data_IF_379461782383
#
_entry.id   IF_379461782383
#
_cell.length_a   1.000
_cell.length_b   1.000
_cell.length_c   1.000
_cell.angle_alpha   90.00
_cell.angle_beta   90.00
_cell.angle_gamma   90.00
#
_symmetry.space_group_name_H-M   'P 1'
#
loop_
_entity.id
_entity.type
_entity.pdbx_description
1 polymer ?
#
# COMPACT_ATOMS: atom_id res chain seq x y z
N UNK A 1 -0.45 -5.53 -69.26
CA UNK A 1 0.48 -4.97 -68.38
C UNK A 1 -0.75 -4.63 -66.74
N UNK A 2 -0.23 -4.12 -65.83
CA UNK A 2 -0.67 -3.70 -64.65
C UNK A 2 -0.96 -4.63 -63.86
N UNK A 3 -0.44 -5.05 -62.84
CA UNK A 3 -0.35 -4.85 -61.55
C UNK A 3 -0.40 -4.53 -60.25
N UNK A 4 -1.58 -5.65 -59.72
CA UNK A 4 -1.88 -5.61 -58.44
C UNK A 4 -1.02 -6.28 -57.76
N UNK A 5 -0.03 -5.79 -57.18
CA UNK A 5 0.76 -6.29 -55.56
C UNK A 5 0.01 -5.45 -54.95
N UNK A 6 -0.67 -6.56 -53.94
CA UNK A 6 -1.23 -5.69 -52.36
C UNK A 6 -0.20 -7.43 -51.65
N UNK A 7 0.80 -7.00 -51.33
CA UNK A 7 1.69 -7.72 -50.34
C UNK A 7 2.06 -7.09 -49.06
N UNK A 8 1.15 -7.59 -48.09
CA UNK A 8 1.81 -7.77 -46.78
C UNK A 8 2.18 -6.80 -46.21
N UNK A 9 0.86 -6.16 -45.64
CA UNK A 9 1.04 -5.81 -44.12
C UNK A 9 0.61 -7.21 -43.12
N UNK A 10 1.35 -8.20 -43.01
CA UNK A 10 1.17 -8.78 -41.66
C UNK A 10 1.67 -8.02 -40.77
N UNK A 11 0.23 -7.54 -40.35
CA UNK A 11 0.46 -6.76 -38.98
C UNK A 11 0.20 -8.02 -38.06
N UNK A 12 1.68 -8.18 -37.22
CA UNK A 12 2.37 -9.13 -36.11
C UNK A 12 0.97 -8.33 -35.11
N UNK A 13 -0.18 -8.64 -35.32
CA UNK A 13 -0.73 -8.63 -33.50
C UNK A 13 0.08 -9.08 -32.85
N UNK A 14 1.27 -8.49 -32.20
CA UNK A 14 1.77 -9.31 -31.04
C UNK A 14 0.50 -9.45 -30.31
N UNK A 15 0.05 -10.67 -30.29
CA UNK A 15 -0.71 -11.09 -29.49
C UNK A 15 -0.19 -10.64 -28.00
N UNK A 16 -0.68 -9.28 -27.19
CA UNK A 16 -0.34 -8.74 -26.46
C UNK A 16 -1.58 -10.26 -25.76
N UNK A 17 -0.77 -11.28 -25.15
CA UNK A 17 -1.42 -11.99 -24.12
C UNK A 17 -1.75 -10.93 -23.09
N UNK A 18 -3.08 -10.65 -23.05
CA UNK A 18 -3.94 -10.32 -21.70
C UNK A 18 -3.44 -11.09 -21.10
N UNK A 19 -2.34 -11.80 -20.36
CA UNK A 19 -2.31 -12.50 -18.95
C UNK A 19 -2.77 -11.13 -18.21
N UNK A 20 -4.31 -11.65 -17.57
CA UNK A 20 -4.99 -11.06 -16.60
C UNK A 20 -4.02 -10.87 -15.51
N UNK A 21 -3.87 -9.86 -14.62
CA UNK A 21 -3.22 -9.36 -13.67
C UNK A 21 -2.58 -10.60 -12.77
N UNK A 22 -1.91 -11.46 -12.62
CA UNK A 22 -1.44 -12.20 -11.65
C UNK A 22 -0.16 -12.08 -10.09
N UNK A 23 -0.56 -10.22 -10.90
CA UNK A 23 0.48 -9.49 -9.78
C UNK A 23 -1.04 -8.91 -8.30
N UNK A 24 -0.54 -9.45 -7.65
CA UNK A 24 -1.59 -8.88 -6.60
C UNK A 24 -0.83 -8.16 -5.47
N UNK A 25 -1.28 -6.78 -4.88
CA UNK A 25 -0.96 -6.12 -4.01
C UNK A 25 -1.25 -5.99 -2.46
N UNK A 26 -1.08 -6.75 -1.60
CA UNK A 26 -1.50 -6.78 -0.32
C UNK A 26 -1.37 -6.17 0.55
N UNK A 27 -1.78 -5.85 1.40
CA UNK A 27 -1.97 -5.35 2.70
C UNK A 27 -2.77 -5.33 3.82
N UNK A 28 -2.21 -5.58 5.40
CA UNK A 28 -2.36 -5.90 6.16
C UNK A 28 -3.88 -4.33 6.69
N UNK A 29 -4.85 -4.51 7.39
CA UNK A 29 -6.04 -3.79 7.01
C UNK A 29 -6.69 -3.58 8.47
N UNK A 30 -6.55 -3.45 9.20
CA UNK A 30 -6.87 -3.00 10.95
C UNK A 30 -7.25 -1.75 11.21
N UNK A 31 -7.98 -0.79 10.82
CA UNK A 31 -7.60 0.62 10.85
C UNK A 31 -8.96 1.22 11.33
N UNK A 32 -9.10 1.54 12.43
CA UNK A 32 -10.07 2.05 13.45
C UNK A 32 -10.37 3.49 12.23
N UNK A 33 -11.97 3.29 12.27
CA UNK A 33 -12.32 4.89 11.38
C UNK A 33 -12.10 6.57 12.20
N UNK A 34 -11.93 7.38 11.58
CA UNK A 34 -11.46 7.53 10.49
C UNK A 34 -9.68 6.93 10.05
N UNK A 35 -9.91 6.69 8.86
CA UNK A 35 -8.44 5.99 8.07
C UNK A 35 -7.62 7.36 8.18
N UNK A 36 -6.42 7.64 8.15
CA UNK A 36 -5.37 9.09 7.90
C UNK A 36 -5.53 9.00 6.32
N UNK A 37 -5.19 10.14 6.08
CA UNK A 37 -5.45 10.55 4.11
C UNK A 37 -4.24 10.29 3.70
N UNK A 38 -2.86 10.04 4.28
CA UNK A 38 -2.13 9.64 3.54
C UNK A 38 -2.05 8.06 3.19
N UNK A 39 -2.32 6.85 3.79
CA UNK A 39 -2.62 5.87 3.54
C UNK A 39 -3.89 5.81 2.52
N UNK A 40 -4.75 6.25 1.88
CA UNK A 40 -5.31 5.94 0.93
C UNK A 40 -4.87 6.93 0.06
N UNK A 41 -3.43 7.89 -0.47
CA UNK A 41 -2.98 8.59 -0.75
C UNK A 41 -1.74 7.28 -1.63
N UNK A 42 -1.49 6.61 -0.26
CA UNK A 42 -0.23 5.27 -0.81
C UNK A 42 -0.92 4.39 -1.66
N UNK A 43 -2.35 3.95 -0.82
CA UNK A 43 -2.80 2.53 -1.84
C UNK A 43 -3.23 3.34 -3.43
N UNK A 44 -3.74 4.57 -3.60
CA UNK A 44 -3.98 5.19 -5.42
C UNK A 44 -2.02 5.04 -5.44
N UNK A 45 -0.80 5.45 -4.75
CA UNK A 45 0.04 5.24 -5.73
C UNK A 45 0.29 3.86 -6.55
N UNK A 46 0.06 2.79 -5.31
CA UNK A 46 0.37 1.81 -5.84
C UNK A 46 -0.32 0.92 -6.96
N UNK A 47 -1.58 1.51 -6.73
CA UNK A 47 -2.27 1.65 -8.44
C UNK A 47 -2.08 2.13 -8.83
N UNK A 48 -1.29 3.17 -9.13
CA UNK A 48 -0.88 4.06 -10.35
C UNK A 48 0.61 3.48 -10.50
N UNK A 49 0.90 2.92 -9.95
CA UNK A 49 2.32 2.62 -9.97
C UNK A 49 2.71 1.62 -10.55
N UNK A 50 1.78 0.83 -10.64
CA UNK A 50 1.94 -0.65 -11.05
C UNK A 50 1.77 -0.93 -12.66
N UNK A 51 1.03 0.49 -12.94
CA UNK A 51 1.00 0.72 -14.57
C UNK A 51 -0.52 -0.52 -14.83
N UNK A 52 -1.44 -0.47 -14.17
CA UNK A 52 -2.70 -1.79 -14.19
C UNK A 52 -2.32 -2.76 -14.34
N UNK A 53 -1.15 -3.41 -14.46
CA UNK A 53 -0.48 -4.63 -14.26
C UNK A 53 -0.89 -5.21 -13.07
N UNK A 54 -1.11 -4.68 -11.95
CA UNK A 54 -1.94 -5.55 -10.37
C UNK A 54 -3.02 -5.15 -10.52
N UNK A 55 -3.91 -5.71 -10.09
CA UNK A 55 -5.12 -5.33 -9.25
C UNK A 55 -5.26 -4.35 -8.47
N UNK A 56 -6.57 -4.29 -8.05
CA UNK A 56 -6.40 -3.48 -6.78
C UNK A 56 -5.80 -3.77 -5.34
N UNK A 57 -5.30 -3.04 -4.87
CA UNK A 57 -4.94 -3.55 -3.18
C UNK A 57 -5.90 -4.07 -2.92
N UNK A 58 -5.95 -5.50 -2.18
CA UNK A 58 -6.37 -6.60 -1.46
C UNK A 58 -6.38 -6.08 0.19
N UNK A 59 -7.33 -5.64 0.78
CA UNK A 59 -6.99 -5.25 1.96
C UNK A 59 -7.66 -6.56 3.51
N UNK A 60 -6.61 -6.73 3.42
CA UNK A 60 -6.46 -8.44 4.67
C UNK A 60 -6.58 -7.84 5.82
N UNK A 61 -7.57 -8.60 6.26
CA UNK A 61 -7.70 -8.26 7.84
C UNK A 61 -8.12 -10.03 8.40
N UNK A 62 -8.45 -10.09 9.65
CA UNK A 62 -8.99 -11.16 10.17
C UNK A 62 -10.54 -11.80 9.60
N UNK A 63 -11.25 -11.24 9.22
CA UNK A 63 -12.06 -11.55 8.52
C UNK A 63 -12.23 -12.05 6.95
N UNK A 64 -11.09 -11.83 6.76
CA UNK A 64 -10.89 -12.33 5.41
C UNK A 64 -9.99 -12.96 4.80
N UNK A 65 -9.06 -13.37 5.79
CA UNK A 65 -7.24 -13.40 6.20
C UNK A 65 -7.31 -14.98 5.60
N UNK A 66 -8.42 -15.97 6.23
CA UNK A 66 -8.49 -17.64 5.77
C UNK A 66 -8.81 -17.70 4.25
N UNK A 67 -9.65 -16.60 3.39
CA UNK A 67 -9.47 -16.89 2.32
C UNK A 67 -8.25 -16.91 1.17
N UNK A 68 -7.17 -16.17 2.31
CA UNK A 68 -6.09 -15.64 1.00
C UNK A 68 -4.93 -16.88 1.82
N UNK A 69 -5.31 -17.28 2.85
CA UNK A 69 -4.33 -18.17 3.53
C UNK A 69 -4.70 -19.58 4.55
N UNK A 70 -4.90 -20.06 3.52
CA UNK A 70 -6.35 -21.20 4.17
C UNK A 70 -5.47 -21.99 4.94
N UNK A 71 -3.97 -22.12 5.49
CA UNK A 71 -3.83 -23.13 6.37
C UNK A 71 -3.09 -22.09 7.63
N UNK A 72 -4.02 -21.21 7.41
CA UNK A 72 -3.48 -20.54 8.74
C UNK A 72 -3.65 -20.98 9.70
N UNK A 73 -2.79 -20.79 10.94
CA UNK A 73 -2.99 -21.99 12.28
C UNK A 73 -4.08 -20.70 12.84
N UNK A 74 -5.04 -21.81 14.14
CA UNK A 74 -5.60 -20.63 15.34
C UNK A 74 -4.81 -19.63 15.86
N UNK A 75 -3.90 -19.98 16.53
CA UNK A 75 -2.88 -18.86 16.79
C UNK A 75 -2.69 -17.76 16.17
N UNK A 76 -2.16 -17.56 14.89
CA UNK A 76 -2.30 -16.24 13.91
C UNK A 76 -3.61 -15.48 14.86
N UNK A 77 -4.54 -15.62 15.16
CA UNK A 77 -6.13 -15.07 15.57
C UNK A 77 -5.92 -14.52 16.68
N UNK A 78 -4.59 -15.49 17.60
CA UNK A 78 -4.61 -15.14 19.21
C UNK A 78 -3.55 -13.64 19.51
N UNK A 79 -2.77 -13.54 18.23
CA UNK A 79 -2.03 -12.79 17.89
C UNK A 79 -2.34 -10.91 18.64
N UNK A 80 -1.50 -10.54 20.01
CA UNK A 80 -2.46 -9.17 20.75
C UNK A 80 -2.22 -8.14 19.95
N UNK A 81 -1.67 -7.88 18.80
CA UNK A 81 -1.17 -6.53 18.05
C UNK A 81 -1.01 -6.79 16.48
N UNK A 82 -1.16 -5.71 16.30
CA UNK A 82 -1.84 -6.11 14.51
C UNK A 82 -0.31 -5.94 14.07
N UNK A 83 0.78 -5.54 13.96
CA UNK A 83 2.15 -5.33 13.81
C UNK A 83 2.75 -6.46 13.76
N UNK A 84 2.45 -7.90 14.77
CA UNK A 84 3.32 -9.18 14.81
C UNK A 84 2.33 -10.27 13.75
N UNK A 85 0.57 -9.89 13.56
CA UNK A 85 -0.41 -10.10 12.88
C UNK A 85 0.41 -9.88 11.24
N UNK A 86 0.74 -8.48 11.27
CA UNK A 86 1.04 -7.89 9.80
C UNK A 86 2.53 -9.13 9.41
N UNK A 87 3.49 -9.24 10.49
CA UNK A 87 4.52 -10.15 10.30
C UNK A 87 4.29 -11.65 10.16
N UNK A 88 3.32 -11.77 10.64
CA UNK A 88 2.97 -13.24 9.94
C UNK A 88 2.56 -13.58 8.63
N UNK A 89 1.53 -12.31 8.17
CA UNK A 89 0.67 -12.88 7.45
C UNK A 89 1.53 -12.66 6.08
N UNK A 90 2.28 -11.66 6.39
CA UNK A 90 2.85 -11.32 4.70
C UNK A 90 3.51 -11.98 3.66
N UNK A 91 4.11 -13.07 4.46
CA UNK A 91 5.05 -14.25 4.02
C UNK A 91 4.10 -15.48 3.36
N UNK A 92 3.19 -15.27 4.29
CA UNK A 92 2.05 -16.66 4.01
C UNK A 92 1.10 -16.34 2.96
N UNK A 93 0.70 -14.96 2.78
CA UNK A 93 0.41 -14.36 1.70
C UNK A 93 0.99 -14.89 0.40
N UNK A 94 2.64 -14.18 0.21
CA UNK A 94 3.07 -13.90 -0.83
C UNK A 94 3.21 -15.81 -1.37
N UNK A 95 3.30 -16.64 -0.19
CA UNK A 95 3.83 -17.79 -0.44
C UNK A 95 2.73 -18.65 -1.17
N UNK A 96 1.07 -18.57 -0.66
CA UNK A 96 0.42 -18.86 -1.15
C UNK A 96 -0.33 -18.41 -2.88
N UNK A 97 -0.27 -16.60 -3.09
CA UNK A 97 -0.78 -16.30 -3.64
C UNK A 97 -0.20 -15.38 -4.51
N UNK A 98 1.39 -15.34 -4.49
CA UNK A 98 2.62 -14.56 -5.36
C UNK A 98 2.24 -13.05 -4.79
N UNK A 99 3.03 -12.42 -5.61
CA UNK A 99 2.39 -11.01 -5.90
C UNK A 99 3.68 -9.92 -4.89
N UNK A 100 2.73 -9.34 -4.49
CA UNK A 100 4.05 -8.03 -3.62
C UNK A 100 2.69 -8.10 -2.50
N UNK A 101 3.49 -7.80 -1.04
CA UNK A 101 2.87 -7.45 0.18
C UNK A 101 3.48 -6.15 0.58
N UNK A 102 3.06 -4.43 0.90
CA UNK A 102 3.71 -3.89 1.43
C UNK A 102 2.71 -3.26 2.49
N UNK A 103 3.24 -2.97 3.88
CA UNK A 103 2.98 -1.66 4.73
C UNK A 103 2.33 -0.31 4.00
N UNK A 104 1.47 0.02 4.63
CA UNK A 104 0.25 1.21 4.14
C UNK A 104 1.10 2.52 4.17
N UNK A 105 2.62 2.62 5.24
CA UNK A 105 3.03 3.84 4.73
C UNK A 105 4.33 3.66 3.53
N UNK A 106 4.02 3.01 2.67
CA UNK A 106 4.88 3.07 0.89
C UNK A 106 4.56 3.74 0.33
N UNK A 107 5.04 4.75 0.10
CA UNK A 107 4.75 5.24 -1.33
C UNK A 107 5.11 5.15 -2.53
N UNK A 108 4.54 5.09 -3.83
CA UNK A 108 5.11 4.30 -4.73
C UNK A 108 4.90 5.17 -5.84
N UNK A 109 6.50 5.15 -6.52
CA UNK A 109 6.76 6.17 -7.51
C UNK A 109 6.56 5.50 -9.39
N UNK A 110 7.26 4.38 -8.63
CA UNK A 110 6.97 3.51 -10.14
C UNK A 110 7.35 2.06 -9.84
N UNK A 111 6.68 1.22 -9.78
CA UNK A 111 6.35 -0.30 -9.31
C UNK A 111 7.12 -1.16 -10.56
N UNK A 112 7.43 -1.16 -11.94
CA UNK A 112 7.16 -1.52 -13.12
C UNK A 112 8.36 -2.29 -13.04
N UNK A 113 9.70 -2.37 -12.61
CA UNK A 113 10.67 -3.21 -12.22
C UNK A 113 10.72 -4.02 -11.09
N UNK A 114 9.64 -4.45 -10.42
CA UNK A 114 9.28 -5.41 -9.54
C UNK A 114 8.22 -5.96 -9.98
N UNK A 115 7.34 -5.42 -10.42
CA UNK A 115 5.58 -6.17 -11.31
C UNK A 115 6.80 -7.01 -12.86
N UNK A 116 7.85 -6.49 -12.87
CA UNK A 116 8.19 -7.62 -13.83
C UNK A 116 8.78 -8.85 -13.42
N UNK A 117 9.63 -8.65 -12.05
CA UNK A 117 10.43 -9.88 -11.38
C UNK A 117 9.21 -10.38 -10.59
N UNK A 118 8.09 -9.97 -10.54
CA UNK A 118 7.32 -11.08 -9.36
C UNK A 118 6.72 -12.10 -9.87
N UNK A 119 6.83 -12.60 -11.18
CA UNK A 119 6.47 -13.73 -11.33
C UNK A 119 7.88 -14.98 -11.88
N UNK A 120 8.91 -14.00 -11.41
CA UNK A 120 10.44 -15.41 -11.26
C UNK A 120 11.04 -15.34 -9.90
N UNK A 121 10.74 -14.28 -9.20
CA UNK A 121 11.55 -14.42 -7.89
C UNK A 121 11.04 -14.88 -7.02
N UNK A 122 11.70 -15.89 -6.10
CA UNK A 122 11.41 -16.29 -4.77
C UNK A 122 11.76 -15.13 -3.47
N UNK A 123 11.99 -14.22 -3.85
CA UNK A 123 11.94 -12.77 -2.79
C UNK A 123 12.64 -11.48 -3.54
N UNK A 124 11.66 -10.49 -3.78
CA UNK A 124 12.14 -9.31 -3.93
C UNK A 124 12.18 -8.33 -2.86
N UNK A 125 13.03 -7.68 -2.16
CA UNK A 125 12.85 -6.62 -1.33
C UNK A 125 13.99 -5.79 -0.82
N UNK A 126 13.87 -5.21 -0.26
CA UNK A 126 15.01 -4.15 -0.17
C UNK A 126 15.68 -3.80 1.40
N UNK A 127 16.94 -3.35 1.60
CA UNK A 127 17.89 -3.89 3.19
C UNK A 127 17.89 -1.96 2.81
N UNK A 128 18.18 -2.15 4.55
CA UNK A 128 18.58 -0.28 5.07
C UNK A 128 19.73 -0.30 5.45
N UNK A 129 20.50 0.78 5.85
CA UNK A 129 22.10 0.74 6.42
C UNK A 129 21.98 -0.19 7.42
N UNK A 130 23.38 -0.59 7.46
CA UNK A 130 23.70 -2.17 8.15
C UNK A 130 23.27 -3.29 7.52
N UNK A 131 22.07 -3.39 7.01
CA UNK A 131 21.34 -4.45 6.76
C UNK A 131 22.09 -5.50 5.58
N UNK A 132 22.06 -6.61 5.05
CA UNK A 132 23.13 -7.55 4.29
C UNK A 132 22.30 -8.68 3.92
N UNK A 133 21.41 -8.77 2.66
CA UNK A 133 21.16 -9.98 2.14
C UNK A 133 21.90 -11.18 2.55
N UNK A 134 23.16 -10.92 1.94
CA UNK A 134 23.92 -12.09 2.29
C UNK A 134 24.06 -12.85 3.46
N UNK A 135 24.16 -12.19 5.01
CA UNK A 135 23.60 -12.70 5.88
C UNK A 135 22.18 -12.54 6.59
N UNK A 136 21.22 -13.01 5.35
CA UNK A 136 19.59 -13.17 5.50
C UNK A 136 19.18 -11.82 5.86
N UNK A 137 19.32 -10.52 6.16
CA UNK A 137 19.23 -9.73 6.76
C UNK A 137 18.18 -8.73 5.57
N UNK A 138 17.20 -8.08 5.95
CA UNK A 138 16.38 -7.40 5.17
C UNK A 138 15.34 -6.73 5.80
N UNK A 139 14.42 -5.59 5.13
CA UNK A 139 13.34 -5.05 5.78
C UNK A 139 12.25 -6.21 5.27
N UNK A 140 11.25 -6.06 6.32
CA UNK A 140 10.00 -6.79 6.28
C UNK A 140 9.27 -5.74 5.57
N UNK A 141 9.07 -4.75 5.90
CA UNK A 141 7.79 -3.94 5.80
C UNK A 141 7.67 -3.89 3.83
N UNK A 142 8.06 -4.36 2.58
CA UNK A 142 7.97 -4.55 1.74
C UNK A 142 8.57 -5.79 1.33
N UNK A 143 8.15 -6.53 0.29
CA UNK A 143 8.14 -8.13 -0.19
C UNK A 143 7.63 -8.20 -1.23
N UNK A 144 8.17 -8.51 -2.58
CA UNK A 144 7.62 -9.29 -3.34
C UNK A 144 8.03 -10.88 -3.49
N UNK A 145 7.06 -11.63 -3.99
CA UNK A 145 7.79 -12.81 -4.44
C UNK A 145 6.42 -14.01 -5.21
N UNK A 146 7.12 -14.44 -6.24
CA UNK A 146 6.47 -15.49 -6.70
C UNK A 146 5.43 -16.62 -6.48
N UNK A 147 4.06 -17.08 -6.80
CA UNK A 147 3.58 -17.97 -5.87
C UNK A 147 4.31 -19.37 -5.65
N UNK A 148 4.29 -19.92 -4.38
CA UNK A 148 5.04 -21.10 -3.96
C UNK A 148 6.72 -21.05 -4.13
N UNK A 149 7.10 -19.58 -3.75
CA UNK A 149 8.53 -19.04 -3.55
C UNK A 149 8.93 -19.91 -2.18
N UNK A 150 10.45 -20.39 -2.63
CA UNK A 150 10.71 -21.35 -1.66
C UNK A 150 11.08 -20.96 -0.29
N UNK A 151 11.65 -19.35 -0.25
CA UNK A 151 12.01 -18.57 0.62
C UNK A 151 10.30 -18.06 1.55
N UNK A 152 9.54 -17.96 0.70
CA UNK A 152 8.47 -17.77 1.58
C UNK A 152 8.04 -18.57 2.06
N UNK A 153 8.09 -19.63 1.32
CA UNK A 153 7.65 -21.02 2.39
C UNK A 153 8.01 -21.44 3.70
N UNK A 154 9.89 -21.55 2.92
CA UNK A 154 10.38 -21.96 4.63
C UNK A 154 10.51 -20.79 5.68
N UNK A 155 10.14 -19.60 5.19
CA UNK A 155 9.61 -18.12 6.25
C UNK A 155 8.41 -18.41 7.33
N UNK A 156 7.51 -19.03 6.15
CA UNK A 156 6.24 -19.08 6.97
C UNK A 156 5.98 -20.57 7.38
N UNK A 157 6.65 -21.39 7.03
CA UNK A 157 7.24 -23.13 7.99
C UNK A 157 7.27 -22.64 9.26
N UNK A 158 8.65 -21.99 8.96
CA UNK A 158 9.01 -21.65 10.45
C UNK A 158 8.10 -20.54 11.45
N UNK A 159 7.21 -19.83 10.88
CA UNK A 159 6.56 -18.89 11.17
C UNK A 159 5.16 -20.12 12.18
N UNK A 160 4.74 -20.47 11.43
CA UNK A 160 3.64 -21.77 11.77
C UNK A 160 4.32 -22.57 13.20
N UNK A 161 5.51 -23.29 12.57
CA UNK A 161 5.71 -23.96 13.75
C UNK A 161 6.47 -23.29 14.78
N UNK A 162 7.09 -21.69 15.08
CA UNK A 162 6.97 -20.88 16.34
C UNK A 162 5.28 -20.29 17.07
N UNK A 163 4.34 -20.13 16.24
CA UNK A 163 3.41 -20.06 16.67
C UNK A 163 2.26 -21.09 17.54
N UNK A 164 2.84 -22.67 16.90
CA UNK A 164 2.07 -23.86 17.12
C UNK A 164 3.04 -24.22 18.21
N UNK A 165 4.20 -23.60 18.61
CA UNK A 165 4.69 -23.92 20.21
C UNK A 165 3.85 -23.21 21.23
N UNK A 166 3.54 -24.27 22.21
CA UNK A 166 2.65 -23.63 23.15
C UNK A 166 3.37 -23.55 24.59
N UNK A 167 3.61 -22.81 25.31
CA UNK A 167 4.21 -22.61 26.58
C UNK A 167 3.18 -22.63 28.18
N UNK A 168 3.77 -23.45 28.96
CA UNK A 168 3.13 -23.77 30.35
C UNK A 168 2.74 -22.84 31.37
N UNK A 169 3.55 -21.94 30.81
CA UNK A 169 3.78 -20.56 32.03
C UNK A 169 3.67 -19.14 31.43
N UNK A 170 3.98 -18.17 31.92
CA UNK A 170 4.16 -16.51 31.77
C UNK A 170 4.94 -16.45 31.24
N UNK A 171 6.18 -17.28 30.63
CA UNK A 171 7.79 -16.96 30.46
C UNK A 171 7.65 -16.87 29.19
N UNK A 172 7.63 -15.30 28.86
CA UNK A 172 8.08 -14.86 27.73
C UNK A 172 9.47 -15.13 27.00
N UNK A 173 9.20 -16.73 26.05
CA UNK A 173 10.73 -17.38 25.64
C UNK A 173 11.44 -16.19 24.92
N UNK A 174 12.66 -16.70 25.11
CA UNK A 174 14.20 -15.79 24.40
C UNK A 174 13.57 -16.15 22.80
N UNK A 175 13.37 -17.00 22.76
CA UNK A 175 12.73 -17.01 20.92
C UNK A 175 12.05 -16.33 20.28
N UNK A 176 11.12 -15.07 21.31
CA UNK A 176 10.51 -14.27 20.77
C UNK A 176 8.76 -14.43 20.34
N UNK A 177 8.49 -15.43 20.54
CA UNK A 177 6.68 -15.80 20.55
C UNK A 177 6.55 -16.94 21.46
N UNK A 178 5.38 -16.95 22.25
CA UNK A 178 4.35 -17.94 22.38
C UNK A 178 3.09 -18.07 22.63
N UNK A 179 2.42 -19.20 22.46
CA UNK A 179 0.98 -19.57 22.48
C UNK A 179 0.89 -19.90 24.07
N UNK A 180 -0.90 -20.04 24.36
CA UNK A 180 -0.63 -21.08 25.77
C UNK A 180 -1.84 -22.46 25.33
N UNK A 181 -2.20 -23.06 26.19
CA UNK A 181 -2.87 -24.14 25.72
C UNK A 181 -4.77 -23.88 25.70
N UNK A 182 -4.72 -22.85 26.78
CA UNK A 182 -6.12 -21.75 26.80
C UNK A 182 -5.98 -21.12 25.66
N UNK A 183 -7.54 -21.14 24.87
CA UNK A 183 -7.96 -20.82 23.44
C UNK A 183 -7.94 -18.79 24.05
N UNK A 184 -9.10 -18.61 24.76
CA UNK A 184 -9.06 -17.82 25.20
C UNK A 184 -8.12 -16.54 25.35
N UNK A 185 -6.68 -17.28 26.09
CA UNK A 185 -5.10 -16.67 26.77
C UNK A 185 -4.80 -16.00 24.96
N UNK A 186 -4.23 -14.63 25.03
CA UNK A 186 -3.86 -14.13 23.70
C UNK A 186 -2.04 -14.95 23.76
N UNK A 187 -1.32 -15.00 22.85
CA UNK A 187 0.01 -14.94 22.20
C UNK A 187 0.49 -14.20 23.43
N UNK A 188 1.83 -14.04 23.53
CA UNK A 188 3.12 -13.61 24.26
C UNK A 188 3.67 -13.29 22.59
N UNK A 189 3.89 -12.09 22.11
CA UNK A 189 5.21 -12.21 20.87
C UNK A 189 5.37 -10.74 21.05
N UNK A 190 7.04 -10.63 20.98
CA UNK A 190 7.51 -9.78 21.27
C UNK A 190 8.01 -9.03 19.56
N UNK A 191 8.19 -7.52 19.70
CA UNK A 191 8.51 -7.24 18.62
C UNK A 191 9.36 -7.52 17.48
N UNK A 192 9.05 -7.72 16.26
CA UNK A 192 9.73 -8.28 15.26
C UNK A 192 9.68 -9.66 15.37
N UNK A 193 9.69 -10.14 16.49
CA UNK A 193 9.67 -11.88 16.50
C UNK A 193 8.75 -12.46 15.49
N UNK A 194 7.63 -11.99 14.90
CA UNK A 194 7.57 -13.19 13.68
C UNK A 194 7.65 -12.79 12.82
N UNK A 195 8.40 -11.39 12.53
CA UNK A 195 8.95 -10.78 10.73
C UNK A 195 10.37 -11.32 11.32
N UNK A 196 11.34 -10.24 10.87
CA UNK A 196 12.84 -10.19 10.91
C UNK A 196 13.07 -11.32 11.92
N UNK A 197 13.11 -11.88 12.96
CA UNK A 197 13.38 -12.62 14.32
C UNK A 197 12.85 -14.16 13.63
N UNK A 198 12.36 -14.67 12.68
CA UNK A 198 12.39 -15.67 11.87
C UNK A 198 12.67 -15.86 10.77
N UNK A 199 12.62 -14.61 10.28
CA UNK A 199 12.72 -14.61 8.72
C UNK A 199 14.01 -14.73 8.28
N UNK A 200 14.61 -13.57 8.94
CA UNK A 200 16.37 -13.69 9.05
C UNK A 200 16.99 -14.79 9.12
N UNK A 201 17.15 -15.47 10.35
CA UNK A 201 17.85 -17.05 10.21
C UNK A 201 17.03 -18.16 9.11
N UNK A 202 16.10 -18.03 8.70
CA UNK A 202 15.66 -18.80 7.56
C UNK A 202 15.82 -18.43 6.12
N UNK A 203 15.91 -17.53 5.91
CA UNK A 203 16.80 -17.08 4.86
C UNK A 203 18.53 -17.28 5.18
N UNK A 204 18.84 -17.00 6.22
CA UNK A 204 20.37 -17.63 6.30
C UNK A 204 20.67 -18.63 6.24
N UNK A 205 19.75 -19.84 6.73
CA UNK A 205 19.38 -21.42 6.51
C UNK A 205 19.58 -21.39 5.31
N UNK A 206 18.51 -21.17 4.40
CA UNK A 206 18.54 -21.66 2.75
C UNK A 206 19.87 -21.27 2.33
N UNK A 207 20.76 -20.10 2.54
CA UNK A 207 21.98 -19.59 2.08
C UNK A 207 23.08 -20.07 2.21
N UNK A 208 22.62 -21.18 3.42
CA UNK A 208 23.84 -22.24 3.87
C UNK A 208 23.66 -23.45 3.59
N UNK A 209 22.79 -23.84 3.19
CA UNK A 209 21.83 -24.96 2.63
C UNK A 209 22.86 -25.09 0.76
N UNK A 210 23.40 -23.90 0.36
CA UNK A 210 22.93 -23.92 -1.35
C UNK A 210 22.10 -23.90 -1.56
N UNK A 211 20.70 -23.94 -1.00
CA UNK A 211 19.23 -23.98 -1.82
C UNK A 211 19.60 -22.91 -3.21
N UNK A 212 18.83 -23.52 -4.61
CA UNK A 212 18.79 -22.40 -5.48
C UNK A 212 17.48 -21.72 -5.15
N UNK A 213 17.50 -20.47 -5.15
CA UNK A 213 16.13 -19.05 -4.97
C UNK A 213 16.78 -17.85 -5.93
N UNK A 214 15.92 -17.53 -6.22
CA UNK A 214 15.94 -16.26 -7.25
C UNK A 214 16.17 -15.08 -6.29
N UNK A 215 16.97 -14.24 -6.19
CA UNK A 215 16.60 -12.76 -5.51
C UNK A 215 16.56 -11.82 -6.45
N UNK A 216 16.38 -10.58 -5.44
CA UNK A 216 16.51 -8.97 -5.89
C UNK A 216 16.09 -8.28 -5.08
N UNK A 217 17.31 -7.66 -4.38
CA UNK A 217 17.19 -6.56 -3.32
C UNK A 217 17.70 -5.26 -3.80
N UNK A 218 16.95 -4.01 -3.59
CA UNK A 218 17.18 -3.05 -3.36
C UNK A 218 17.67 -2.49 -2.46
N UNK A 219 18.74 -1.97 -2.52
CA UNK A 219 19.57 -1.51 -1.56
C UNK A 219 20.81 -0.22 -2.00
N UNK A 220 21.47 0.57 -1.32
CA UNK A 220 21.98 1.72 -1.33
C UNK A 220 21.52 2.76 -1.74
N UNK A 221 21.94 2.99 -3.17
CA UNK A 221 21.42 4.40 -4.01
C UNK A 221 20.05 3.56 -4.47
N UNK A 222 19.56 2.50 -4.36
CA UNK A 222 18.02 2.17 -4.85
C UNK A 222 17.15 1.45 -3.87
N UNK A 223 17.76 1.38 -2.33
CA UNK A 223 17.24 1.36 -1.19
C UNK A 223 15.55 1.82 -1.25
N UNK A 224 14.76 1.84 -0.27
CA UNK A 224 13.46 2.39 -0.36
C UNK A 224 13.52 3.70 0.96
N UNK A 225 14.91 3.69 1.43
CA UNK A 225 14.97 4.50 2.51
C UNK A 225 16.32 5.30 2.17
N UNK A 226 16.07 6.80 1.29
CA UNK A 226 17.21 7.09 1.24
C UNK A 226 17.84 7.55 2.72
N UNK A 227 19.16 7.58 2.79
CA UNK A 227 19.64 7.96 4.35
C UNK A 227 19.13 9.71 5.02
N UNK A 228 19.03 9.28 6.29
CA UNK A 228 18.03 10.37 6.93
C UNK A 228 16.74 10.83 6.09
N UNK A 229 16.18 9.86 5.46
CA UNK A 229 14.42 10.01 4.91
C UNK A 229 13.66 10.57 6.18
N UNK A 230 13.89 9.68 7.53
CA UNK A 230 13.05 9.59 8.86
C UNK A 230 13.48 10.92 9.40
N UNK A 231 14.56 11.46 8.99
CA UNK A 231 14.73 13.01 9.81
C UNK A 231 14.26 14.67 9.22
N UNK A 232 14.23 14.14 7.88
CA UNK A 232 13.98 14.69 6.99
C UNK A 232 12.22 15.39 7.23
N UNK A 233 11.73 13.88 7.33
CA UNK A 233 9.90 13.73 7.13
C UNK A 233 9.66 14.53 8.65
N UNK A 234 10.60 13.44 10.07
CA UNK A 234 9.87 14.71 11.14
C UNK A 234 10.02 15.58 11.07
N UNK A 235 10.99 16.65 10.06
CA UNK A 235 11.00 17.74 10.72
C UNK A 235 10.44 18.47 9.77
N UNK A 236 9.52 17.69 8.94
CA UNK A 236 8.24 18.85 7.95
C UNK A 236 9.40 19.57 6.74
N UNK A 237 10.36 19.16 6.95
CA UNK A 237 11.68 19.94 5.81
C UNK A 237 11.38 20.40 4.59
N UNK A 238 11.34 21.38 4.29
CA UNK A 238 11.30 22.19 2.67
C UNK A 238 11.70 21.14 1.88
N UNK A 239 11.79 21.28 0.32
CA UNK A 239 12.43 20.58 -0.70
C UNK A 239 14.00 21.08 -0.73
N UNK A 240 14.16 22.16 -0.42
CA UNK A 240 15.25 23.10 -0.16
C UNK A 240 15.94 22.81 0.62
N UNK A 241 15.43 22.72 1.91
CA UNK A 241 16.03 22.16 2.94
C UNK A 241 17.02 20.76 2.98
N UNK A 242 15.42 19.85 2.77
CA UNK A 242 16.28 18.30 2.69
C UNK A 242 17.33 18.28 1.77
N UNK A 243 17.24 19.05 -0.04
CA UNK A 243 17.90 18.62 -0.64
C UNK A 243 19.48 19.47 -0.10
N UNK A 244 19.63 20.42 0.63
CA UNK A 244 20.94 20.70 1.45
C UNK A 244 21.33 19.59 2.64
N UNK A 245 20.37 19.23 3.36
CA UNK A 245 20.47 18.24 4.42
C UNK A 245 20.77 16.73 3.84
N UNK A 246 20.66 16.34 2.22
CA UNK A 246 21.16 15.31 1.42
C UNK A 246 22.68 15.73 1.32
N UNK A 247 22.67 16.62 0.39
CA UNK A 247 23.93 17.11 -0.03
C UNK A 247 25.26 17.07 1.22
N UNK A 248 24.77 17.40 2.29
CA UNK A 248 26.01 17.41 3.22
C UNK A 248 26.65 15.50 3.76
N UNK A 249 25.25 15.03 3.22
CA UNK A 249 25.40 13.47 4.02
C UNK A 249 25.80 12.84 2.52
N UNK A 250 26.01 13.34 1.59
CA UNK A 250 26.70 12.69 -0.01
C UNK A 250 25.15 11.70 -0.40
N UNK A 251 23.99 11.89 -0.07
CA UNK A 251 22.88 10.84 -0.30
C UNK A 251 22.09 11.02 -1.88
N UNK A 252 22.81 10.22 -2.68
CA UNK A 252 22.99 10.34 -4.11
C UNK A 252 21.33 10.40 -4.64
N UNK A 253 20.74 11.10 -5.39
CA UNK A 253 19.25 11.06 -6.03
C UNK A 253 18.02 10.91 -5.04
N UNK A 254 18.03 11.57 -4.12
CA UNK A 254 17.51 11.12 -2.43
C UNK A 254 15.56 11.23 -3.31
N UNK A 255 15.35 12.03 -4.43
CA UNK A 255 14.00 12.00 -4.66
C UNK A 255 14.19 11.05 -6.02
N UNK A 256 14.68 10.38 -6.53
CA UNK A 256 14.71 9.27 -7.73
C UNK A 256 14.44 7.61 -7.01
N UNK A 257 13.93 7.55 -6.33
CA UNK A 257 13.64 6.30 -5.44
C UNK A 257 12.07 5.49 -6.29
N UNK A 258 12.40 4.37 -6.71
CA UNK A 258 10.78 3.80 -7.07
C UNK A 258 9.60 4.12 -6.07
N UNK A 259 10.26 3.54 -4.90
CA UNK A 259 9.17 3.36 -3.20
C UNK A 259 10.21 4.30 -2.41
N UNK A 260 9.04 4.99 -1.27
CA UNK A 260 9.55 5.79 -0.46
C UNK A 260 9.38 4.56 1.03
N UNK A 261 9.51 3.84 2.13
CA UNK A 261 9.09 3.34 2.95
C UNK A 261 9.25 4.70 3.83
N UNK A 262 7.84 5.36 4.45
CA UNK A 262 7.58 7.05 5.20
C UNK A 262 7.32 6.62 6.59
N UNK A 263 7.60 5.54 7.37
CA UNK A 263 7.93 4.93 8.67
C UNK A 263 6.92 5.68 9.29
N UNK A 264 5.65 5.24 9.34
CA UNK A 264 4.57 5.58 10.01
C UNK A 264 4.92 5.84 11.72
N UNK A 265 5.43 4.69 12.22
CA UNK A 265 5.58 4.08 13.45
C UNK A 265 6.94 5.00 13.95
N UNK A 266 7.01 5.92 13.60
CA UNK A 266 7.96 7.43 13.76
C UNK A 266 7.92 8.91 13.76
N UNK A 267 6.03 8.80 13.67
CA UNK A 267 5.81 9.70 13.66
C UNK A 267 5.28 10.53 12.49
N UNK A 268 5.23 10.41 11.46
CA UNK A 268 4.91 10.29 9.90
C UNK A 268 3.15 11.23 9.63
N UNK A 269 2.57 10.21 10.33
CA UNK A 269 1.09 10.62 10.60
C UNK A 269 0.78 11.84 11.38
N UNK A 270 1.90 12.02 12.03
CA UNK A 270 1.21 12.75 12.95
C UNK A 270 1.18 14.47 12.66
N UNK A 271 2.45 13.91 11.69
CA UNK A 271 3.59 15.90 11.15
C UNK A 271 2.94 16.30 9.87
N UNK A 272 2.36 15.45 9.22
CA UNK A 272 1.16 15.84 7.83
C UNK A 272 0.07 16.19 7.98
N UNK A 273 -0.34 17.31 7.77
CA UNK A 273 -1.86 17.19 7.18
C UNK A 273 -2.13 17.10 5.68
N UNK A 274 -3.42 16.97 5.64
CA UNK A 274 -3.50 16.75 4.50
C UNK A 274 -3.30 17.64 3.10
N UNK A 275 -3.47 18.79 3.82
CA UNK A 275 -2.69 20.05 3.20
C UNK A 275 -1.32 19.90 2.40
N UNK A 276 -0.29 19.78 3.40
CA UNK A 276 0.75 19.12 3.39
C UNK A 276 0.98 18.51 2.36
N UNK A 277 0.35 17.51 2.57
CA UNK A 277 0.71 16.09 1.87
C UNK A 277 0.58 16.32 -0.04
N UNK A 278 -0.21 17.55 -0.09
CA UNK A 278 -1.19 17.84 -1.40
C UNK A 278 -1.04 19.04 -2.31
N UNK A 279 0.12 20.30 -1.03
CA UNK A 279 0.48 21.17 -1.51
C UNK A 279 1.61 21.09 -2.50
N UNK A 280 1.90 22.00 -3.15
CA UNK A 280 2.71 21.17 -4.76
C UNK A 280 3.98 21.19 -4.70
N UNK A 281 4.41 21.97 -3.56
CA UNK A 281 6.48 21.76 -3.45
C UNK A 281 6.95 22.36 -1.82
N UNK A 282 5.63 22.43 -0.93
CA UNK A 282 6.07 23.35 0.47
C UNK A 282 6.80 22.32 1.03
N UNK A 283 6.80 20.52 1.19
CA UNK A 283 7.40 20.07 1.97
C UNK A 283 8.08 18.99 1.24
N UNK A 284 8.92 18.08 1.34
CA UNK A 284 9.79 16.76 1.06
C UNK A 284 8.27 15.57 0.43
N UNK A 285 7.32 15.28 1.72
CA UNK A 285 6.19 14.41 1.46
C UNK A 285 5.43 14.95 0.25
N UNK A 286 4.75 16.05 0.61
CA UNK A 286 4.37 17.06 -0.84
C UNK A 286 4.70 16.32 -2.25
N UNK A 287 6.11 16.86 -2.05
CA UNK A 287 6.79 16.67 -3.52
C UNK A 287 7.10 15.24 -3.99
N UNK A 288 6.86 14.41 -3.06
CA UNK A 288 6.61 12.90 -3.10
C UNK A 288 5.50 12.52 -3.83
N UNK A 289 4.20 12.83 -2.89
CA UNK A 289 2.85 12.68 -3.53
C UNK A 289 3.02 13.17 -4.81
N UNK A 290 3.06 14.18 -5.63
CA UNK A 290 3.10 14.89 -6.58
C UNK A 290 4.00 14.38 -8.11
N UNK A 291 5.37 13.56 -7.22
CA UNK A 291 6.08 12.98 -7.97
C UNK A 291 5.24 10.93 -8.39
N UNK A 292 4.50 10.79 -7.22
CA UNK A 292 3.81 9.27 -7.38
C UNK A 292 2.86 9.71 -8.40
N UNK A 293 2.16 11.06 -9.16
CA UNK A 293 1.41 11.21 -9.41
C UNK A 293 0.28 11.03 -9.25
N UNK A 294 -0.53 10.86 -8.19
CA UNK A 294 -1.79 10.08 -7.41
C UNK A 294 -2.76 11.54 -7.91
N UNK A 295 -3.19 11.10 -8.74
CA UNK A 295 -3.99 12.54 -9.84
C UNK A 295 -5.55 12.83 -9.36
N UNK A 296 -5.20 13.64 -8.34
CA UNK A 296 -6.50 14.37 -8.17
C UNK A 296 -7.00 15.03 -9.54
N UNK A 297 -7.68 14.38 -10.09
CA UNK A 297 -8.69 14.93 -11.22
C UNK A 297 -9.76 16.39 -10.54
N UNK A 298 -9.14 17.31 -10.20
CA UNK A 298 -9.97 18.00 -10.24
C UNK A 298 -10.95 18.35 -11.29
N UNK A 299 -11.85 17.33 -11.31
CA UNK A 299 -13.23 18.19 -12.59
C UNK A 299 -13.43 19.66 -11.92
N UNK A 300 -12.99 20.22 -12.93
CA UNK A 300 -13.71 21.87 -13.10
C UNK A 300 -15.44 21.47 -12.90
N UNK A 301 -15.82 22.41 -11.70
CA UNK A 301 -17.05 22.42 -11.79
C UNK A 301 -17.22 24.41 -12.42
N UNK A 302 -18.66 24.26 -12.90
CA UNK A 302 -19.08 25.63 -13.63
C UNK A 302 -20.29 26.47 -13.27
N UNK A 303 -20.28 26.13 -11.39
CA UNK A 303 -22.10 26.69 -11.27
C UNK A 303 -21.54 26.35 -9.13
N UNK A 304 -23.09 26.71 -8.53
CA UNK A 304 -23.63 26.47 -7.70
C UNK A 304 -23.28 25.44 -6.93
N UNK A 305 -22.93 24.86 -6.02
CA UNK A 305 -22.59 23.90 -5.17
C UNK A 305 -22.92 23.37 -3.71
N UNK A 306 -24.13 22.52 -3.65
CA UNK A 306 -24.67 22.33 -2.21
C UNK A 306 -24.56 20.89 -1.61
N UNK A 307 -24.18 20.39 -0.50
CA UNK A 307 -24.40 19.39 0.10
C UNK A 307 -26.08 19.41 -0.15
N UNK A 308 -26.06 17.71 -0.48
CA UNK A 308 -27.38 17.19 -1.21
C UNK A 308 -27.80 16.17 -0.28
N UNK A 309 -26.69 15.11 0.57
CA UNK A 309 -26.98 13.82 1.16
C UNK A 309 -25.91 13.36 1.82
N UNK A 310 -25.86 12.80 3.04
CA UNK A 310 -25.05 11.98 3.93
C UNK A 310 -24.96 11.05 2.88
N UNK A 311 -23.73 10.24 2.89
CA UNK A 311 -23.57 8.48 2.40
C UNK A 311 -24.82 7.67 3.14
N UNK A 312 -25.48 7.44 2.44
CA UNK A 312 -26.92 6.40 1.99
C UNK A 312 -28.14 7.22 2.09
N UNK A 313 -27.69 8.63 2.19
CA UNK A 313 -29.22 9.37 1.45
C UNK A 313 -29.53 9.64 0.28
N UNK A 314 -30.74 10.23 0.24
CA UNK A 314 -31.11 10.82 -1.08
C UNK A 314 -31.15 12.13 -1.52
N UNK A 315 -30.34 11.96 -2.64
CA UNK A 315 -29.65 13.26 -3.40
C UNK A 315 -30.76 13.81 -4.27
N UNK A 316 -31.05 14.82 -4.55
CA UNK A 316 -32.45 15.64 -5.75
C UNK A 316 -30.78 16.20 -6.33
N UNK A 317 -30.43 16.32 -7.52
CA UNK A 317 -29.99 17.08 -8.37
C UNK A 317 -30.24 16.94 -9.74
N UNK A 318 -30.26 17.86 -10.59
CA UNK A 318 -30.04 18.12 -11.81
C UNK A 318 -28.62 18.32 -12.31
N UNK A 319 -27.46 17.99 -12.37
CA UNK A 319 -26.49 18.38 -12.69
C UNK A 319 -25.27 17.25 -12.34
N UNK A 320 -24.18 17.62 -12.01
CA UNK A 320 -22.87 16.36 -11.18
C UNK A 320 -22.98 16.31 -9.75
N UNK A 321 -22.94 15.48 -9.14
CA UNK A 321 -23.19 14.62 -7.96
C UNK A 321 -21.77 14.41 -7.59
N UNK A 322 -21.47 14.76 -6.78
CA UNK A 322 -19.88 14.20 -6.15
C UNK A 322 -19.87 14.09 -4.96
N UNK A 323 -19.47 12.68 -4.88
CA UNK A 323 -19.60 11.55 -3.89
C UNK A 323 -17.99 11.24 -3.06
N UNK A 324 -17.73 11.88 -1.87
CA UNK A 324 -16.09 12.02 -1.66
C UNK A 324 -16.22 12.13 0.00
N UNK A 325 -15.24 12.61 0.30
CA UNK A 325 -14.94 13.04 2.14
C UNK A 325 -15.97 13.89 2.13
N UNK A 326 -16.70 13.67 3.58
CA UNK A 326 -17.06 14.64 4.06
C UNK A 326 -16.71 15.70 5.20
N UNK A 327 -15.74 15.24 5.53
CA UNK A 327 -15.05 15.78 6.80
C UNK A 327 -13.68 16.41 6.52
N UNK A 328 -13.25 17.78 6.70
CA UNK A 328 -11.95 18.22 6.70
C UNK A 328 -10.90 17.40 7.42
N UNK A 329 -9.57 17.18 7.08
CA UNK A 329 -8.62 16.11 7.19
C UNK A 329 -8.70 16.02 9.06
N UNK A 330 -8.67 15.24 9.84
CA UNK A 330 -8.49 15.02 11.04
C UNK A 330 -9.72 16.11 11.74
N UNK A 331 -10.25 16.44 11.09
CA UNK A 331 -11.60 17.59 11.65
C UNK A 331 -13.07 17.22 11.20
N UNK A 332 -13.86 17.76 12.04
CA UNK A 332 -15.18 17.56 11.96
C UNK A 332 -16.37 18.38 11.11
N UNK A 333 -15.84 19.56 10.24
CA UNK A 333 -16.00 20.23 9.35
C UNK A 333 -16.35 19.68 8.61
N UNK A 334 -17.19 19.84 7.75
CA UNK A 334 -17.99 19.66 6.43
C UNK A 334 -17.44 20.52 5.53
N UNK A 335 -16.70 19.34 4.02
CA UNK A 335 -16.73 20.08 3.36
C UNK A 335 -17.27 20.66 2.36
N UNK A 336 -16.58 21.69 1.95
CA UNK A 336 -17.13 22.21 0.27
C UNK A 336 -16.65 20.91 -0.92
N UNK A 337 -17.26 21.86 -1.77
CA UNK A 337 -17.34 21.25 -3.15
C UNK A 337 -15.76 21.17 -3.18
N UNK A 338 -15.14 22.44 -3.44
CA UNK A 338 -13.65 22.96 -4.13
C UNK A 338 -12.58 22.15 -2.86
N UNK A 339 -13.13 21.56 -1.88
CA UNK A 339 -12.11 21.07 -0.91
C UNK A 339 -12.27 19.65 -1.44
N UNK A 340 -13.44 19.21 -1.49
CA UNK A 340 -13.67 17.52 -1.51
C UNK A 340 -13.09 17.34 -3.19
N UNK A 341 -13.43 17.92 -4.37
CA UNK A 341 -12.12 17.87 -5.44
C UNK A 341 -11.05 17.69 -5.33
N UNK A 342 -10.63 18.49 -3.77
CA UNK A 342 -8.91 17.99 -3.93
C UNK A 342 -8.44 16.90 -3.15
N UNK A 343 -9.91 16.18 -2.40
CA UNK A 343 -9.68 14.40 -2.42
C UNK A 343 -10.13 13.48 -3.30
N UNK A 344 -9.52 11.92 -3.11
CA UNK A 344 -10.59 11.37 -3.87
C UNK A 344 -12.03 11.17 -3.90
N UNK A 345 -12.71 10.94 -4.63
CA UNK A 345 -14.31 10.90 -5.27
C UNK A 345 -14.56 10.75 -6.57
N UNK A 346 -15.68 10.38 -6.31
CA UNK A 346 -16.56 9.85 -7.63
C UNK A 346 -17.75 11.06 -8.21
N UNK A 347 -17.67 10.67 -9.30
CA UNK A 347 -18.72 11.82 -9.96
C UNK A 347 -19.89 11.16 -10.68
N UNK A 348 -20.89 11.64 -10.85
CA UNK A 348 -21.65 11.11 -11.74
C UNK A 348 -22.93 12.13 -12.25
N UNK A 349 -23.71 11.92 -13.89
CA UNK A 349 -24.45 13.12 -14.04
C UNK A 349 -25.43 12.37 -13.33
N UNK A 350 -27.09 13.61 -13.24
CA UNK A 350 -28.03 12.85 -12.67
C UNK A 350 -28.90 14.09 -13.12
N UNK A 351 -29.99 13.68 -13.42
CA UNK A 351 -31.36 14.43 -13.70
C UNK A 351 -31.96 14.58 -12.82
N UNK A 352 -32.45 13.94 -11.57
CA UNK A 352 -33.47 14.53 -10.71
C UNK A 352 -33.08 13.87 -9.22
N UNK A 353 -32.95 12.68 -9.34
CA UNK A 353 -32.05 12.04 -7.67
C UNK A 353 -31.09 10.96 -8.12
N UNK A 354 -30.47 10.43 -7.17
CA UNK A 354 -29.48 9.59 -6.78
C UNK A 354 -29.42 8.97 -5.17
N UNK A 355 -29.74 7.90 -4.59
CA UNK A 355 -28.49 7.45 -3.84
C UNK A 355 -27.25 7.86 -3.41
N UNK A 356 -27.02 8.63 -2.72
CA UNK A 356 -25.31 9.06 -2.26
C UNK A 356 -24.85 7.74 -1.80
N UNK A 357 -24.16 6.70 -2.34
CA UNK A 357 -23.39 5.64 -2.31
C UNK A 357 -22.56 5.12 -2.96
N UNK A 358 -21.72 4.31 -2.60
CA UNK A 358 -20.95 3.23 -3.36
C UNK A 358 -21.45 2.63 -4.73
N UNK A 359 -22.73 2.13 -3.87
CA UNK A 359 -23.44 1.54 -5.39
C UNK A 359 -23.49 2.16 -6.31
N UNK A 360 -24.37 3.39 -6.53
CA UNK A 360 -24.52 4.38 -7.43
C UNK A 360 -23.33 4.87 -7.95
N UNK A 361 -22.64 5.00 -7.49
CA UNK A 361 -21.22 5.73 -7.85
C UNK A 361 -19.99 4.26 -8.51
N UNK A 362 -20.08 3.11 -8.18
CA UNK A 362 -19.40 2.15 -9.12
C UNK A 362 -18.61 1.31 -7.94
N UNK A 363 -18.55 1.78 -6.86
CA UNK A 363 -17.70 1.15 -5.75
C UNK A 363 -17.15 2.47 -4.93
N UNK A 364 -16.61 1.90 -3.37
CA UNK A 364 -16.45 3.72 -2.23
C UNK A 364 -15.36 3.70 -3.13
N UNK A 365 -15.30 5.35 -3.06
CA UNK A 365 -13.75 5.92 -3.43
C UNK A 365 -13.04 6.29 -2.42
N UNK A 366 -13.39 6.49 -1.21
CA UNK A 366 -12.33 6.54 0.08
C UNK A 366 -12.59 5.10 1.12
N UNK A 367 -12.42 4.29 1.62
CA UNK A 367 -12.64 3.42 2.04
C UNK A 367 -12.46 3.37 3.50
N UNK A 368 -13.42 3.12 4.24
CA UNK A 368 -13.32 3.87 5.99
C UNK A 368 -13.70 4.85 6.24
N UNK A 369 -14.02 6.21 5.66
CA UNK A 369 -14.04 7.64 5.60
C UNK A 369 -15.73 7.96 5.44
N UNK A 370 -16.10 8.81 6.33
CA UNK A 370 -17.18 9.51 6.36
C UNK A 370 -17.36 9.94 4.82
N UNK A 371 -18.56 9.90 3.97
CA UNK A 371 -18.97 10.53 3.07
C UNK A 371 -19.98 11.20 3.12
N UNK A 372 -19.75 11.95 1.65
CA UNK A 372 -21.79 13.01 1.75
C UNK A 372 -21.67 13.36 0.44
N UNK A 373 -22.33 13.45 -0.07
CA UNK A 373 -22.71 13.62 -1.85
C UNK A 373 -22.87 15.51 -1.72
N UNK A 374 -22.13 16.22 -2.96
CA UNK A 374 -22.51 17.70 -3.22
C UNK A 374 -23.20 17.52 -4.77
N UNK A 375 -24.30 18.24 -4.70
CA UNK A 375 -24.78 18.56 -6.31
C UNK A 375 -24.25 19.44 -6.58
N UNK A 376 -23.93 19.32 -8.26
CA UNK A 376 -23.17 20.95 -8.87
C UNK A 376 -23.94 21.19 -10.10
N UNK A 377 -24.74 21.96 -10.33
CA UNK A 377 -25.70 22.50 -10.93
C UNK A 377 -24.67 23.24 -12.48
N UNK A 378 -24.54 22.81 -13.36
CA UNK A 378 -24.20 23.62 -14.54
C UNK A 378 -24.71 25.17 -14.20
N UNK A 379 -23.86 26.14 -14.65
CA UNK A 379 -24.51 27.37 -15.00
C UNK A 379 -25.64 27.30 -15.27
N UNK A 380 -26.33 28.05 -15.78
CA UNK A 380 -27.62 28.06 -16.28
C UNK A 380 -26.64 29.73 -17.75
N UNK A 381 -26.30 28.57 -18.61
CA UNK A 381 -25.64 29.58 -19.90
C UNK A 381 -27.01 30.60 -20.29
N UNK A 382 -27.82 31.70 -19.35
CA UNK A 382 -28.01 32.90 -20.10
C UNK A 382 -28.24 32.96 -21.35
#
# INVERSE_FOLDING_TARGET
MNQWWILGLLCKVCALKLHGPNCHIFTMWNYSRPVPEYIHLNLQSWERASGGRCGKPILVNRTNVRQWIPDAPEELFRIPYEAAESDAIRYALLYHNGGIYMDTDFLAIDMSSIVDKVGDHDIIGYTVEDQSFKKGQFSSNFLAAKKGSVVMGAIWKAQKERMQRHCQQDIIPKSGMCCYDDPARPCSVRWAGLGEGISHPAVLELLKSNTSFKSHMFEGPDSFVPDGLVEVLKKTMTVGDATAYWKRRNVTNPFSRRLYHLFNSQGFADAYSCYDLTDDNSTVAGALYKQSKVKRSILSHTGPSRKCANDGGLCQCNGVVFYGRRFTCGGTAEMDLDSMLRTQHAAKEVESSIRCGEKEFGGDPLYGVAKHCICSNPAKVK
#
